data_IF_978949194569
#
_entry.id   IF_978949194569
#
_cell.length_a   1.000
_cell.length_b   1.000
_cell.length_c   1.000
_cell.angle_alpha   90.00
_cell.angle_beta   90.00
_cell.angle_gamma   90.00
#
_symmetry.space_group_name_H-M   'P 1'
#
loop_
_entity.id
_entity.type
_entity.pdbx_description
1 polymer ?
#
# COMPACT_ATOMS: atom_id res chain seq x y z
N UNK A 1 -12.55 -11.89 -13.91
CA UNK A 1 -12.04 -10.77 -14.81
C UNK A 1 -12.13 -11.42 -16.50
N UNK A 2 -12.25 -10.57 -17.59
CA UNK A 2 -12.11 -10.98 -18.93
C UNK A 2 -10.69 -10.31 -19.26
N UNK A 3 -10.42 -11.00 -20.03
CA UNK A 3 -8.96 -10.75 -21.01
C UNK A 3 -9.40 -11.05 -22.55
N UNK A 4 -9.12 -10.02 -23.02
CA UNK A 4 -8.97 -9.93 -24.14
C UNK A 4 -7.46 -9.73 -24.88
N UNK A 5 -7.30 -10.45 -25.33
CA UNK A 5 -5.80 -10.55 -26.34
C UNK A 5 -5.89 -10.45 -27.72
N UNK A 6 -5.34 -9.59 -27.95
CA UNK A 6 -5.62 -8.95 -29.85
C UNK A 6 -3.61 -9.44 -30.26
N UNK A 7 -3.97 -10.56 -31.20
CA UNK A 7 -2.86 -10.68 -31.90
C UNK A 7 -2.85 -10.29 -33.34
N UNK A 8 -1.57 -9.18 -33.40
CA UNK A 8 -1.79 -9.23 -34.79
C UNK A 8 -0.68 -9.61 -36.00
N UNK A 9 -1.48 -10.13 -37.18
CA UNK A 9 -0.79 -11.13 -38.07
C UNK A 9 -0.42 -9.89 -39.15
N UNK A 10 0.14 -10.45 -40.26
CA UNK A 10 1.01 -9.48 -41.47
C UNK A 10 -0.73 -8.82 -42.22
N UNK A 11 -1.89 -9.78 -42.07
CA UNK A 11 -2.72 -9.57 -42.75
C UNK A 11 -4.00 -9.59 -42.28
N UNK A 12 -4.08 -9.02 -40.74
CA UNK A 12 -5.69 -9.33 -39.93
C UNK A 12 -5.07 -9.39 -38.27
N UNK A 13 -5.98 -10.14 -37.41
CA UNK A 13 -5.87 -10.30 -36.84
C UNK A 13 -6.56 -11.45 -35.83
N UNK A 14 -5.87 -12.08 -35.00
CA UNK A 14 -6.73 -12.74 -34.06
C UNK A 14 -7.06 -12.44 -32.90
N UNK A 15 -8.58 -12.15 -32.27
CA UNK A 15 -8.91 -11.80 -30.99
C UNK A 15 -9.49 -13.07 -30.43
N UNK A 16 -8.76 -13.38 -29.14
CA UNK A 16 -9.20 -14.44 -28.00
C UNK A 16 -9.70 -13.30 -26.84
N UNK A 17 -10.51 -14.32 -26.50
CA UNK A 17 -11.30 -13.77 -25.11
C UNK A 17 -11.64 -14.94 -24.31
N UNK A 18 -10.64 -14.35 -22.75
CA UNK A 18 -10.49 -15.59 -22.00
C UNK A 18 -11.17 -14.75 -20.43
N UNK A 19 -11.76 -15.93 -19.68
CA UNK A 19 -12.24 -15.57 -18.34
C UNK A 19 -11.38 -16.40 -17.83
N UNK A 20 -10.17 -15.26 -16.37
CA UNK A 20 -9.32 -15.48 -15.67
C UNK A 20 -10.68 -15.54 -14.33
N UNK A 21 -10.51 -16.88 -13.83
CA UNK A 21 -11.39 -17.33 -11.78
C UNK A 21 -10.63 -18.12 -11.31
N UNK A 22 -10.07 -17.31 -10.24
CA UNK A 22 -8.92 -17.89 -9.48
C UNK A 22 -7.41 -18.45 -10.49
N UNK A 23 -7.29 -19.56 -10.01
CA UNK A 23 -6.14 -19.82 -10.99
C UNK A 23 -6.48 -20.25 -12.64
N UNK A 24 -7.34 -20.65 -12.75
CA UNK A 24 -7.49 -20.95 -14.01
C UNK A 24 -8.65 -19.67 -15.35
N UNK A 25 -7.43 -20.15 -16.50
CA UNK A 25 -7.81 -19.12 -17.85
C UNK A 25 -8.84 -20.44 -18.59
N UNK A 26 -9.80 -19.48 -18.69
CA UNK A 26 -10.81 -20.64 -19.62
C UNK A 26 -11.19 -19.59 -20.86
N UNK A 27 -10.79 -20.36 -22.38
CA UNK A 27 -11.63 -19.87 -23.74
C UNK A 27 -13.18 -19.57 -23.76
N UNK A 28 -13.40 -18.07 -23.63
CA UNK A 28 -14.49 -17.86 -24.25
C UNK A 28 -15.74 -17.62 -25.69
N UNK A 29 -14.21 -16.73 -26.58
CA UNK A 29 -14.64 -17.07 -27.53
C UNK A 29 -13.32 -16.67 -28.37
N UNK A 30 -13.17 -17.14 -29.54
CA UNK A 30 -12.10 -16.58 -30.91
C UNK A 30 -12.48 -16.13 -32.12
N UNK A 31 -12.14 -15.01 -32.54
CA UNK A 31 -12.71 -14.53 -33.67
C UNK A 31 -11.23 -13.73 -34.59
N UNK A 32 -11.01 -14.30 -36.00
CA UNK A 32 -9.85 -14.14 -36.96
C UNK A 32 -10.06 -13.13 -38.11
N UNK A 33 -9.96 -12.78 -38.41
CA UNK A 33 -10.48 -11.12 -39.09
C UNK A 33 -9.09 -11.23 -40.39
N UNK A 34 -9.19 -11.14 -41.41
CA UNK A 34 -7.72 -10.79 -42.74
C UNK A 34 -8.72 -9.35 -42.40
N UNK A 35 -7.50 -8.71 -42.66
CA UNK A 35 -7.68 -7.10 -43.33
C UNK A 35 -6.57 -6.58 -44.31
N UNK A 36 -7.06 -5.70 -45.10
CA UNK A 36 -6.22 -5.28 -46.39
C UNK A 36 -5.66 -4.04 -45.96
N UNK A 37 -6.32 -3.43 -44.93
CA UNK A 37 -5.28 -2.33 -44.46
C UNK A 37 -6.31 -1.42 -42.89
N UNK A 38 -5.36 -0.40 -42.51
CA UNK A 38 -5.82 -0.03 -41.03
C UNK A 38 -7.13 0.54 -40.35
N UNK A 39 -7.68 0.98 -41.89
CA UNK A 39 -8.66 1.56 -41.22
C UNK A 39 -10.06 0.15 -41.58
N UNK A 40 -9.67 -0.75 -42.04
CA UNK A 40 -10.45 -2.08 -41.57
C UNK A 40 -10.10 -2.98 -40.47
N UNK A 41 -8.62 -2.57 -40.40
CA UNK A 41 -8.41 -3.06 -38.95
C UNK A 41 -9.23 -2.41 -37.61
N UNK A 42 -9.15 -1.23 -37.85
CA UNK A 42 -9.73 -0.71 -36.81
C UNK A 42 -11.19 -1.05 -36.45
N UNK A 43 -11.68 -0.78 -37.64
CA UNK A 43 -13.27 -1.06 -38.11
C UNK A 43 -13.94 -2.21 -37.44
N UNK A 44 -13.17 -3.42 -37.68
CA UNK A 44 -13.62 -4.95 -37.60
C UNK A 44 -12.75 -5.11 -36.02
N UNK A 45 -12.05 -4.77 -35.62
CA UNK A 45 -11.83 -4.59 -34.20
C UNK A 45 -12.67 -4.27 -33.57
N UNK A 46 -13.38 -2.68 -33.54
CA UNK A 46 -14.08 -2.21 -33.02
C UNK A 46 -15.47 -2.95 -32.57
N UNK A 47 -15.98 -3.47 -34.00
CA UNK A 47 -17.23 -4.41 -34.18
C UNK A 47 -16.90 -5.62 -33.16
N UNK A 48 -15.60 -6.35 -33.37
CA UNK A 48 -15.76 -7.56 -32.55
C UNK A 48 -15.23 -7.17 -30.85
N UNK A 49 -15.07 -5.95 -30.67
CA UNK A 49 -14.77 -5.58 -28.98
C UNK A 49 -16.08 -4.88 -28.85
N UNK A 50 -17.29 -4.40 -29.14
CA UNK A 50 -18.37 -3.71 -29.07
C UNK A 50 -19.35 -5.29 -28.64
N UNK A 51 -19.11 -6.63 -29.27
CA UNK A 51 -20.01 -7.39 -28.84
C UNK A 51 -19.82 -7.81 -26.98
N UNK A 52 -19.10 -7.41 -26.58
CA UNK A 52 -18.93 -7.59 -25.18
C UNK A 52 -19.59 -7.27 -23.96
N UNK A 53 -20.11 -7.76 -23.43
CA UNK A 53 -20.95 -7.39 -22.22
C UNK A 53 -20.04 -7.01 -20.65
N UNK A 54 -20.56 -6.16 -20.18
CA UNK A 54 -20.11 -5.14 -18.99
C UNK A 54 -19.36 -5.60 -17.86
N UNK A 55 -18.31 -5.62 -18.05
CA UNK A 55 -17.53 -6.47 -16.73
C UNK A 55 -16.06 -5.58 -16.86
N UNK A 56 -15.34 -5.98 -15.63
CA UNK A 56 -13.82 -5.83 -16.28
C UNK A 56 -13.19 -6.00 -17.08
N UNK A 57 -12.73 -5.52 -17.90
CA UNK A 57 -11.77 -6.19 -19.05
C UNK A 57 -10.33 -5.59 -18.99
N UNK A 58 -9.40 -6.68 -19.37
CA UNK A 58 -8.33 -6.02 -20.06
C UNK A 58 -7.73 -6.87 -21.02
N UNK A 59 -7.11 -5.67 -22.05
CA UNK A 59 -6.76 -5.92 -23.10
C UNK A 59 -5.04 -5.73 -23.38
N UNK A 60 -4.50 -6.55 -23.96
CA UNK A 60 -3.22 -7.29 -24.40
C UNK A 60 -2.97 -7.37 -25.61
N UNK A 61 -2.21 -6.61 -26.16
CA UNK A 61 -1.97 -6.31 -27.53
C UNK A 61 -0.82 -7.45 -28.00
N UNK A 62 -0.76 -8.50 -28.78
CA UNK A 62 0.36 -9.10 -29.34
C UNK A 62 0.65 -9.18 -30.45
N UNK A 63 2.09 -8.38 -30.74
CA UNK A 63 2.55 -7.80 -32.15
C UNK A 63 3.38 -8.69 -32.94
N UNK A 64 3.61 -9.13 -33.79
CA UNK A 64 4.18 -9.58 -34.42
C UNK A 64 5.62 -9.71 -34.39
N UNK A 65 6.25 -10.94 -34.37
CA UNK A 65 7.46 -11.07 -34.03
C UNK A 65 8.66 -10.29 -34.61
N UNK A 66 8.38 -10.03 -35.97
CA UNK A 66 9.49 -9.69 -36.93
C UNK A 66 9.48 -7.58 -36.28
N UNK A 67 8.64 -7.17 -35.71
CA UNK A 67 8.72 -5.68 -35.02
C UNK A 67 9.43 -6.07 -34.11
N UNK A 68 9.95 -7.28 -33.29
CA UNK A 68 10.65 -7.27 -32.10
C UNK A 68 12.36 -7.45 -32.59
N UNK A 69 13.26 -6.70 -31.89
CA UNK A 69 14.51 -7.40 -32.21
C UNK A 69 14.96 -7.86 -31.08
N UNK A 70 15.99 -9.52 -30.84
CA UNK A 70 15.77 -9.83 -29.67
C UNK A 70 17.45 -10.23 -29.38
N UNK A 71 17.75 -10.16 -28.21
CA UNK A 71 19.38 -10.35 -27.91
C UNK A 71 19.24 -10.83 -26.69
N UNK A 72 20.12 -11.99 -26.32
CA UNK A 72 20.72 -12.40 -25.10
C UNK A 72 21.58 -11.49 -24.30
N UNK A 73 21.90 -10.80 -23.05
CA UNK A 73 22.26 -10.40 -22.36
C UNK A 73 22.79 -11.68 -21.22
N UNK A 74 23.94 -10.89 -20.62
CA UNK A 74 23.88 -11.56 -19.48
C UNK A 74 24.16 -10.07 -18.44
N UNK A 75 23.75 -9.47 -17.30
CA UNK A 75 23.60 -8.52 -16.53
C UNK A 75 23.23 -9.11 -15.40
N UNK A 76 24.03 -8.99 -13.98
CA UNK A 76 23.87 -9.34 -12.91
C UNK A 76 22.64 -8.30 -12.14
N UNK A 77 21.49 -8.23 -12.75
CA UNK A 77 20.40 -7.65 -12.00
C UNK A 77 19.25 -9.07 -11.87
N UNK A 78 18.53 -8.99 -10.78
CA UNK A 78 17.65 -10.00 -10.83
C UNK A 78 16.32 -9.46 -10.68
N UNK A 79 16.22 -7.94 -10.18
CA UNK A 79 15.29 -7.04 -9.95
C UNK A 79 14.81 -6.64 -11.43
N UNK A 80 13.40 -6.81 -12.04
CA UNK A 80 12.79 -6.99 -13.45
C UNK A 80 12.93 -5.24 -13.38
N UNK A 81 12.76 -4.10 -12.52
CA UNK A 81 12.53 -3.13 -12.68
C UNK A 81 13.55 -2.26 -13.18
N UNK A 82 14.32 -2.40 -12.39
CA UNK A 82 16.19 -1.96 -12.38
C UNK A 82 16.51 -2.43 -13.45
N UNK A 83 16.26 -4.29 -14.14
CA UNK A 83 16.99 -4.26 -15.59
C UNK A 83 16.37 -3.48 -16.79
N UNK A 84 15.36 -3.28 -16.67
CA UNK A 84 14.24 -2.52 -17.70
C UNK A 84 14.90 -0.82 -17.95
N UNK A 85 15.02 -0.49 -16.63
CA UNK A 85 15.95 0.85 -16.53
C UNK A 85 17.67 0.51 -17.11
N UNK A 86 18.07 -0.07 -17.14
CA UNK A 86 19.48 -0.75 -17.67
C UNK A 86 19.72 -1.10 -18.96
N UNK A 87 18.65 -1.54 -19.84
CA UNK A 87 18.42 -2.32 -20.98
C UNK A 87 18.39 -1.06 -21.80
N UNK A 88 17.59 0.22 -21.52
CA UNK A 88 17.42 0.91 -21.88
C UNK A 88 19.04 1.49 -22.55
N UNK A 89 19.58 1.86 -21.62
CA UNK A 89 21.15 2.10 -21.40
C UNK A 89 22.07 1.32 -22.64
N UNK A 90 22.07 -0.20 -22.44
CA UNK A 90 22.59 -0.95 -23.11
C UNK A 90 22.44 -1.47 -24.10
N UNK A 91 21.36 -0.86 -24.92
CA UNK A 91 20.77 -1.25 -25.71
C UNK A 91 20.94 0.14 -26.65
N UNK A 92 21.19 1.27 -26.24
CA UNK A 92 21.33 2.40 -26.81
C UNK A 92 22.54 2.22 -26.87
N UNK A 93 23.78 2.32 -26.72
CA UNK A 93 25.02 2.03 -27.12
C UNK A 93 25.43 1.29 -28.45
N UNK A 94 24.61 0.41 -28.76
CA UNK A 94 24.42 -0.76 -29.90
C UNK A 94 23.41 -0.30 -31.21
N UNK A 95 22.39 0.17 -30.83
CA UNK A 95 21.14 0.37 -31.98
C UNK A 95 21.89 1.65 -32.70
N UNK A 96 21.54 2.15 -34.17
CA UNK A 96 21.51 3.36 -34.84
C UNK A 96 20.81 4.33 -34.77
N UNK A 97 19.16 4.12 -33.57
CA UNK A 97 18.55 4.69 -33.40
C UNK A 97 19.00 5.61 -32.33
N UNK A 98 18.40 6.99 -32.25
CA UNK A 98 18.63 8.00 -30.94
C UNK A 98 18.26 7.28 -30.20
N UNK A 99 18.65 7.01 -28.53
CA UNK A 99 18.12 7.11 -27.17
C UNK A 99 16.64 6.52 -27.15
N UNK A 100 15.81 7.89 -27.40
CA UNK A 100 14.77 7.74 -27.62
C UNK A 100 13.58 7.49 -28.32
N UNK A 101 14.13 6.80 -29.09
CA UNK A 101 13.29 5.90 -29.69
C UNK A 101 12.79 4.43 -29.90
N UNK A 102 13.40 3.84 -28.84
CA UNK A 102 12.81 2.36 -28.61
C UNK A 102 12.19 2.05 -27.02
N UNK A 103 11.17 1.44 -26.77
CA UNK A 103 10.84 0.44 -26.02
C UNK A 103 11.26 -0.90 -25.74
N UNK A 104 11.87 -1.19 -24.54
CA UNK A 104 12.61 -2.81 -24.37
C UNK A 104 11.76 -3.36 -23.41
N UNK A 105 12.17 -4.75 -22.78
CA UNK A 105 11.42 -5.29 -21.86
C UNK A 105 12.63 -6.69 -21.69
N UNK A 106 12.34 -7.54 -21.08
CA UNK A 106 13.16 -8.40 -20.63
C UNK A 106 12.81 -10.09 -20.23
N UNK A 107 12.83 -11.52 -20.73
CA UNK A 107 12.59 -12.47 -20.26
C UNK A 107 13.79 -13.22 -19.30
N UNK A 108 13.74 -13.34 -18.23
CA UNK A 108 14.51 -14.23 -17.76
C UNK A 108 14.73 -15.69 -18.35
N UNK A 109 15.97 -15.78 -18.44
CA UNK A 109 16.50 -17.27 -18.72
C UNK A 109 17.14 -17.97 -17.68
N UNK A 110 17.33 -19.46 -18.01
CA UNK A 110 17.94 -20.04 -16.86
C UNK A 110 19.31 -19.80 -16.79
N UNK A 111 19.75 -19.65 -15.87
CA UNK A 111 21.31 -19.90 -15.49
C UNK A 111 21.93 -18.37 -14.94
N UNK A 112 20.23 -17.04 -15.20
CA UNK A 112 21.11 -15.66 -14.89
C UNK A 112 21.36 -14.63 -16.37
N UNK A 113 21.08 -15.44 -17.29
CA UNK A 113 20.87 -15.07 -18.61
C UNK A 113 19.39 -14.00 -19.03
N UNK A 114 19.08 -13.01 -19.32
CA UNK A 114 18.20 -11.97 -20.16
C UNK A 114 17.97 -12.54 -21.93
N UNK A 115 17.06 -12.78 -21.95
CA UNK A 115 16.40 -12.10 -23.54
C UNK A 115 16.29 -11.12 -23.86
N UNK A 116 16.84 -9.95 -23.91
CA UNK A 116 16.24 -8.57 -24.41
C UNK A 116 15.52 -8.59 -25.44
N UNK A 117 14.34 -7.86 -25.58
CA UNK A 117 13.78 -7.40 -26.66
C UNK A 117 12.99 -6.18 -26.85
N UNK A 118 13.64 -5.30 -27.86
CA UNK A 118 13.18 -4.31 -28.04
C UNK A 118 12.49 -3.95 -29.45
N UNK A 119 11.68 -2.92 -29.57
CA UNK A 119 11.44 -2.08 -30.83
C UNK A 119 11.15 -0.94 -30.90
N UNK A 120 10.97 -0.41 -31.95
CA UNK A 120 10.53 1.24 -32.16
C UNK A 120 9.50 2.13 -31.65
N UNK A 121 9.66 2.92 -30.73
CA UNK A 121 8.81 3.22 -29.61
C UNK A 121 7.68 3.82 -30.62
N UNK A 122 7.89 4.43 -32.13
CA UNK A 122 6.70 5.33 -32.95
C UNK A 122 6.01 4.22 -33.15
N UNK A 123 6.45 3.12 -34.22
CA UNK A 123 5.61 1.38 -34.01
C UNK A 123 4.74 1.00 -33.07
N UNK A 124 5.66 0.91 -32.06
CA UNK A 124 4.56 0.75 -30.82
C UNK A 124 3.58 1.60 -30.46
N UNK A 125 3.65 2.83 -30.69
CA UNK A 125 2.65 4.09 -30.26
C UNK A 125 1.44 3.78 -31.38
N UNK A 126 1.97 3.85 -32.44
CA UNK A 126 0.39 3.54 -34.00
C UNK A 126 -0.28 3.03 -33.44
N UNK A 127 0.87 1.42 -33.11
CA UNK A 127 -0.02 -0.03 -33.20
C UNK A 127 -1.06 0.45 -31.75
N UNK A 128 -0.84 1.15 -30.75
CA UNK A 128 -1.53 1.55 -29.32
C UNK A 128 -2.56 2.07 -29.66
N UNK A 129 -2.39 3.12 -30.69
CA UNK A 129 -3.55 4.50 -31.15
C UNK A 129 -4.33 3.28 -31.92
N UNK A 130 -3.83 2.81 -32.67
CA UNK A 130 -4.77 1.79 -33.72
C UNK A 130 -5.80 1.07 -32.67
N UNK A 131 -5.22 0.35 -31.76
CA UNK A 131 -6.23 -0.47 -30.39
C UNK A 131 -7.24 0.76 -30.01
N UNK A 132 -6.78 1.57 -29.56
CA UNK A 132 -7.43 2.54 -28.62
C UNK A 132 -8.75 3.48 -29.65
N UNK A 133 -8.33 4.13 -31.29
CA UNK A 133 -8.96 4.58 -31.93
C UNK A 133 -10.36 2.91 -31.91
N UNK A 134 -10.09 1.63 -31.71
CA UNK A 134 -10.72 0.71 -32.14
C UNK A 134 -11.75 0.74 -30.33
N UNK A 135 -11.70 1.27 -29.50
CA UNK A 135 -12.43 0.95 -28.40
C UNK A 135 -11.40 0.03 -27.38
N UNK A 136 -10.65 -0.27 -27.30
CA UNK A 136 -9.56 -0.96 -26.18
C UNK A 136 -8.06 -0.55 -26.56
N UNK A 137 -7.87 0.24 -25.37
CA UNK A 137 -6.53 0.82 -24.90
C UNK A 137 -5.90 -0.37 -24.54
N UNK A 138 -5.13 -0.97 -25.11
CA UNK A 138 -4.22 -2.12 -24.75
C UNK A 138 -3.55 -2.00 -23.02
N UNK A 139 -3.39 -2.82 -21.79
CA UNK A 139 -2.62 -2.23 -21.02
C UNK A 139 -0.86 -2.96 -21.19
N UNK A 140 -1.30 -3.99 -21.81
CA UNK A 140 0.57 -4.81 -22.33
C UNK A 140 0.72 -4.84 -23.48
N UNK A 141 1.54 -4.38 -23.83
CA UNK A 141 2.03 -4.86 -25.50
C UNK A 141 3.38 -5.78 -25.40
N UNK A 142 2.83 -7.25 -25.70
CA UNK A 142 4.14 -8.20 -25.73
C UNK A 142 3.88 -9.18 -27.26
N UNK A 143 4.90 -9.83 -27.47
CA UNK A 143 5.03 -10.59 -28.32
C UNK A 143 4.60 -12.29 -27.74
N UNK A 144 3.88 -13.14 -28.43
CA UNK A 144 3.08 -14.16 -27.97
C UNK A 144 4.18 -15.33 -27.86
N UNK A 145 5.07 -15.19 -28.68
CA UNK A 145 6.17 -16.45 -28.90
C UNK A 145 7.20 -16.24 -27.99
N UNK A 146 7.62 -15.42 -27.08
CA UNK A 146 8.15 -15.32 -25.78
C UNK A 146 7.78 -16.10 -24.61
N UNK A 147 6.26 -16.50 -24.57
CA UNK A 147 5.75 -17.06 -24.02
C UNK A 147 5.00 -18.77 -24.06
N UNK A 148 5.09 -19.23 -25.06
CA UNK A 148 4.79 -20.40 -25.43
C UNK A 148 5.51 -21.42 -24.85
N UNK A 149 6.17 -21.39 -23.78
CA UNK A 149 6.97 -21.96 -22.98
C UNK A 149 5.95 -22.39 -21.70
N UNK A 150 4.86 -21.19 -21.68
CA UNK A 150 3.52 -21.84 -20.54
C UNK A 150 2.77 -22.61 -21.24
N UNK A 151 2.64 -22.85 -22.74
CA UNK A 151 1.61 -24.14 -22.93
C UNK A 151 1.92 -25.54 -22.52
N UNK A 152 3.35 -25.97 -22.35
CA UNK A 152 3.69 -26.97 -22.02
C UNK A 152 3.26 -27.28 -20.42
N UNK A 153 3.79 -28.58 -20.21
CA UNK A 153 3.66 -29.06 -18.89
C UNK A 153 5.11 -28.65 -18.28
N UNK A 154 5.25 -28.15 -16.74
CA UNK A 154 6.42 -28.11 -16.42
C UNK A 154 7.34 -29.21 -15.90
N UNK A 155 6.80 -30.41 -16.02
CA UNK A 155 7.60 -31.60 -15.22
C UNK A 155 8.08 -32.31 -17.08
N UNK A 156 8.00 -32.39 -17.90
CA UNK A 156 8.35 -32.49 -18.98
C UNK A 156 10.13 -32.42 -19.09
N UNK A 157 10.75 -33.37 -19.44
CA UNK A 157 12.75 -33.39 -19.19
C UNK A 157 12.68 -32.67 -20.70
N UNK A 158 12.29 -33.27 -21.73
CA UNK A 158 12.19 -33.22 -22.98
C UNK A 158 12.72 -31.28 -23.72
N UNK A 159 13.49 -31.41 -24.59
CA UNK A 159 13.75 -29.79 -25.66
C UNK A 159 12.70 -29.96 -26.16
N UNK A 160 12.30 -28.77 -26.86
CA UNK A 160 10.79 -28.90 -27.21
C UNK A 160 10.79 -27.74 -27.78
N UNK A 161 10.76 -27.55 -29.73
CA UNK A 161 11.10 -26.37 -30.25
C UNK A 161 9.64 -26.10 -30.59
N UNK A 162 9.08 -24.61 -30.19
CA UNK A 162 7.97 -24.81 -30.66
C UNK A 162 7.56 -23.15 -31.99
N UNK A 163 7.34 -23.32 -32.70
CA UNK A 163 7.13 -22.72 -33.90
C UNK A 163 5.96 -22.73 -34.82
N UNK A 164 5.90 -21.33 -35.16
CA UNK A 164 5.14 -20.84 -36.22
C UNK A 164 5.34 -20.66 -37.55
N UNK A 165 5.11 -19.55 -38.66
CA UNK A 165 5.60 -19.47 -39.73
C UNK A 165 6.59 -17.96 -39.74
N UNK A 166 6.94 -17.61 -37.98
CA UNK A 166 7.37 -16.16 -37.77
C UNK A 166 8.51 -16.34 -36.46
N UNK A 167 8.22 -17.42 -36.20
CA UNK A 167 9.12 -17.29 -34.79
C UNK A 167 8.98 -18.87 -34.15
N UNK A 168 10.57 -18.90 -33.52
CA UNK A 168 11.11 -20.60 -32.65
C UNK A 168 10.98 -19.85 -31.52
N UNK A 169 10.73 -20.64 -30.65
CA UNK A 169 10.79 -21.09 -29.36
C UNK A 169 11.28 -22.36 -28.89
N UNK A 170 12.31 -22.38 -28.03
CA UNK A 170 12.67 -23.45 -27.46
C UNK A 170 12.70 -23.54 -26.02
N UNK A 171 12.14 -24.36 -25.35
CA UNK A 171 11.54 -24.63 -24.16
C UNK A 171 12.54 -26.15 -23.51
N UNK A 172 12.44 -26.10 -21.89
CA UNK A 172 12.83 -27.16 -21.39
C UNK A 172 11.89 -27.11 -19.91
N UNK A 173 11.01 -28.26 -19.79
CA UNK A 173 10.41 -27.83 -17.92
C UNK A 173 9.50 -26.41 -17.84
N UNK A 174 8.92 -26.17 -19.18
CA UNK A 174 8.38 -24.58 -19.10
C UNK A 174 9.37 -23.60 -18.89
N UNK A 175 10.51 -23.77 -18.87
CA UNK A 175 11.51 -22.41 -18.72
C UNK A 175 12.01 -22.62 -20.54
N UNK A 176 11.70 -20.94 -20.92
CA UNK A 176 12.50 -20.34 -22.11
C UNK A 176 13.67 -20.85 -22.36
N UNK A 177 14.40 -21.26 -22.78
CA UNK A 177 15.65 -21.70 -23.60
C UNK A 177 16.63 -20.56 -24.55
N UNK A 178 15.37 -20.44 -25.44
CA UNK A 178 15.76 -19.72 -26.96
C UNK A 178 14.78 -18.91 -28.18
N UNK A 179 14.37 -18.07 -28.10
CA UNK A 179 13.47 -17.98 -29.14
C UNK A 179 14.35 -16.98 -30.29
N UNK A 180 13.70 -16.82 -31.25
CA UNK A 180 14.10 -16.33 -32.59
C UNK A 180 13.16 -16.11 -33.71
N UNK A 181 13.27 -14.97 -34.29
CA UNK A 181 12.28 -14.91 -35.43
C UNK A 181 12.63 -15.32 -36.64
N UNK A 182 11.87 -16.07 -37.65
CA UNK A 182 12.11 -16.39 -38.58
C UNK A 182 11.54 -16.32 -39.62
N UNK A 183 12.14 -16.44 -40.74
CA UNK A 183 11.78 -15.24 -42.13
C UNK A 183 10.68 -16.29 -42.93
N UNK A 184 10.03 -16.67 -42.53
CA UNK A 184 8.70 -17.87 -43.18
C UNK A 184 9.73 -18.78 -44.50
N UNK A 185 10.36 -19.32 -44.07
CA UNK A 185 11.19 -20.00 -44.86
C UNK A 185 11.65 -21.44 -44.51
N UNK A 186 10.99 -22.80 -44.84
CA UNK A 186 11.42 -24.04 -44.01
C UNK A 186 12.84 -24.02 -43.62
N UNK A 187 14.10 -23.59 -44.46
CA UNK A 187 15.49 -23.99 -44.27
C UNK A 187 15.78 -22.70 -43.38
N UNK A 188 15.19 -21.93 -43.03
CA UNK A 188 15.45 -20.87 -41.78
C UNK A 188 15.28 -21.43 -40.08
N UNK A 189 14.24 -22.44 -40.40
CA UNK A 189 14.20 -23.41 -38.76
C UNK A 189 15.50 -24.74 -38.92
N UNK A 190 15.28 -25.20 -39.72
CA UNK A 190 16.51 -25.56 -39.81
C UNK A 190 17.72 -25.64 -39.89
N UNK A 191 18.61 -24.46 -40.10
CA UNK A 191 19.28 -23.42 -40.04
C UNK A 191 19.57 -23.24 -38.61
N UNK A 192 18.34 -22.77 -38.29
CA UNK A 192 18.36 -22.20 -36.62
C UNK A 192 18.94 -23.96 -35.35
N UNK A 193 17.63 -24.10 -35.82
CA UNK A 193 18.33 -25.67 -34.92
C UNK A 193 19.77 -26.46 -34.71
N UNK A 194 19.82 -26.50 -36.02
CA UNK A 194 21.51 -26.97 -36.56
C UNK A 194 21.80 -25.96 -35.79
N UNK A 195 22.18 -24.80 -36.13
CA UNK A 195 23.11 -23.86 -35.46
C UNK A 195 22.81 -23.67 -33.35
N UNK A 196 21.53 -24.43 -33.23
CA UNK A 196 21.89 -24.22 -31.71
C UNK A 196 22.66 -25.43 -30.91
N UNK A 197 22.35 -26.52 -31.65
CA UNK A 197 23.09 -28.23 -31.43
C UNK A 197 24.64 -27.52 -31.51
N UNK A 198 25.31 -26.97 -32.78
CA UNK A 198 26.29 -26.84 -32.51
C UNK A 198 27.21 -25.88 -31.88
N UNK A 199 26.41 -24.77 -31.36
CA UNK A 199 26.72 -23.59 -30.34
C UNK A 199 26.53 -23.60 -29.10
N UNK A 200 25.29 -24.41 -28.96
CA UNK A 200 25.14 -24.45 -27.65
C UNK A 200 24.95 -25.69 -26.80
N UNK A 201 25.19 -27.03 -27.30
CA UNK A 201 24.85 -28.49 -27.28
C UNK A 201 23.53 -28.59 -26.45
N UNK A 202 22.59 -27.73 -27.79
CA UNK A 202 21.12 -27.27 -27.18
C UNK A 202 20.69 -28.60 -28.05
N UNK A 203 20.47 -29.85 -28.03
CA UNK A 203 19.81 -30.67 -28.86
C UNK A 203 18.45 -30.82 -28.28
N UNK A 204 17.42 -30.47 -29.50
CA UNK A 204 15.84 -30.53 -29.53
C UNK A 204 15.23 -31.80 -29.87
N UNK A 205 14.62 -32.18 -29.21
CA UNK A 205 13.72 -33.37 -29.46
C UNK A 205 13.06 -33.63 -29.98
N UNK A 206 12.11 -32.46 -29.86
CA UNK A 206 10.91 -32.76 -30.78
C UNK A 206 10.66 -31.36 -30.91
N UNK A 207 9.59 -30.87 -32.80
CA UNK A 207 9.63 -29.42 -32.57
C UNK A 207 8.15 -29.56 -33.07
N UNK A 208 7.64 -28.61 -32.49
CA UNK A 208 5.65 -28.47 -32.31
C UNK A 208 5.14 -27.48 -33.14
N UNK A 209 4.45 -27.48 -34.04
CA UNK A 209 4.00 -26.70 -35.04
C UNK A 209 2.62 -26.44 -34.24
N UNK A 210 2.34 -24.83 -34.23
CA UNK A 210 1.21 -23.52 -33.78
C UNK A 210 0.54 -23.69 -35.12
N UNK A 211 1.08 -23.80 -36.28
CA UNK A 211 0.54 -23.29 -37.21
C UNK A 211 0.27 -24.59 -38.12
N UNK A 212 -0.58 -25.06 -38.31
CA UNK A 212 -1.13 -26.07 -39.23
C UNK A 212 -0.79 -26.07 -40.76
N UNK A 213 -0.57 -24.95 -41.04
CA UNK A 213 -0.07 -24.59 -42.96
C UNK A 213 1.48 -24.79 -42.56
N UNK A 214 2.12 -25.13 -41.60
CA UNK A 214 3.75 -25.51 -41.88
C UNK A 214 3.31 -26.86 -41.83
N UNK A 215 2.63 -27.98 -41.62
CA UNK A 215 2.44 -29.18 -42.01
C UNK A 215 3.48 -29.77 -43.02
N UNK A 216 3.90 -29.21 -44.37
CA UNK A 216 4.28 -29.91 -45.34
C UNK A 216 5.28 -29.85 -44.93
N UNK A 217 6.27 -28.87 -44.64
CA UNK A 217 7.58 -28.58 -43.95
C UNK A 217 8.33 -30.27 -43.30
N UNK A 218 7.47 -30.96 -42.64
CA UNK A 218 7.54 -32.11 -41.83
C UNK A 218 7.97 -32.84 -42.55
N UNK A 219 7.50 -33.40 -43.71
CA UNK A 219 7.64 -34.20 -44.87
C UNK A 219 9.25 -34.39 -45.04
N UNK A 220 9.96 -32.59 -44.90
CA UNK A 220 11.47 -32.80 -45.44
C UNK A 220 12.27 -32.91 -44.57
N UNK A 221 12.39 -32.58 -43.20
CA UNK A 221 12.92 -32.49 -42.07
C UNK A 221 13.32 -34.16 -41.44
N UNK A 222 14.79 -34.31 -40.90
CA UNK A 222 14.58 -35.57 -40.35
C UNK A 222 14.46 -35.34 -38.82
N UNK A 223 14.10 -34.52 -38.69
CA UNK A 223 13.41 -34.47 -37.29
C UNK A 223 11.83 -35.06 -36.82
N UNK A 224 11.58 -35.50 -35.29
CA UNK A 224 9.60 -35.14 -35.08
C UNK A 224 9.13 -34.14 -35.31
N UNK A 225 8.74 -33.66 -36.12
CA UNK A 225 7.41 -32.58 -36.91
C UNK A 225 6.07 -33.13 -36.24
N UNK A 226 5.37 -32.30 -34.79
CA UNK A 226 4.33 -32.72 -35.24
C UNK A 226 3.31 -31.27 -34.47
N UNK A 227 2.00 -31.51 -34.97
CA UNK A 227 0.91 -30.54 -34.47
C UNK A 227 1.17 -30.40 -32.94
N UNK A 228 1.15 -28.73 -32.64
CA UNK A 228 1.24 -28.92 -31.05
C UNK A 228 -0.06 -29.11 -30.08
N UNK A 229 0.49 -29.98 -29.27
CA UNK A 229 -0.55 -30.98 -28.62
C UNK A 229 -1.50 -29.70 -27.65
N UNK A 230 -2.95 -29.74 -28.40
CA UNK A 230 -3.53 -28.69 -27.72
C UNK A 230 -3.67 -28.94 -25.87
N UNK A 231 -3.66 -28.07 -24.85
CA UNK A 231 -3.68 -28.02 -23.44
C UNK A 231 -5.01 -28.31 -23.22
N UNK A 232 -5.84 -29.41 -22.32
CA UNK A 232 -7.08 -29.05 -21.71
C UNK A 232 -7.80 -28.07 -21.59
N UNK A 233 -7.19 -27.11 -21.52
CA UNK A 233 -8.20 -25.92 -21.38
C UNK A 233 -9.04 -25.59 -22.92
N UNK A 234 -7.73 -25.48 -23.51
CA UNK A 234 -8.51 -25.12 -25.12
C UNK A 234 -8.88 -26.38 -26.15
N UNK A 235 -9.35 -27.86 -25.41
CA UNK A 235 -9.84 -28.52 -26.08
C UNK A 235 -11.43 -28.16 -26.11
N UNK A 236 -11.88 -27.91 -24.95
CA UNK A 236 -13.28 -27.13 -25.00
C UNK A 236 -13.77 -25.93 -26.30
N UNK A 237 -14.46 -26.12 -27.49
CA UNK A 237 -14.77 -25.60 -28.33
C UNK A 237 -15.15 -24.27 -28.02
N UNK A 238 -15.00 -23.25 -27.46
CA UNK A 238 -14.44 -21.99 -27.61
C UNK A 238 -15.66 -20.61 -28.63
N UNK A 239 -15.65 -21.96 -29.47
CA UNK A 239 -15.78 -20.84 -31.14
C UNK A 239 -16.99 -21.28 -31.78
N UNK A 240 -17.84 -20.50 -32.37
CA UNK A 240 -19.14 -20.54 -33.19
C UNK A 240 -18.56 -20.37 -34.72
N UNK A 241 -17.60 -19.91 -34.56
CA UNK A 241 -17.03 -19.44 -36.10
C UNK A 241 -15.99 -20.06 -36.32
N UNK A 242 -15.96 -21.40 -36.38
CA UNK A 242 -15.33 -22.58 -36.95
C UNK A 242 -13.82 -22.06 -37.05
N UNK A 243 -12.97 -21.40 -35.95
CA UNK A 243 -11.83 -21.39 -35.63
C UNK A 243 -10.74 -22.51 -35.30
N UNK A 244 -10.05 -22.80 -35.74
CA UNK A 244 -9.30 -24.22 -35.49
C UNK A 244 -8.77 -24.18 -34.20
N UNK A 245 -9.08 -24.56 -32.74
CA UNK A 245 -8.68 -24.52 -31.36
C UNK A 245 -6.89 -23.87 -31.32
N UNK A 246 -6.40 -24.55 -32.33
CA UNK A 246 -4.93 -24.29 -32.30
C UNK A 246 -4.34 -22.64 -32.56
N UNK A 247 -5.55 -22.55 -33.02
CA UNK A 247 -5.24 -20.69 -33.51
C UNK A 247 -4.92 -20.01 -31.97
N UNK A 248 -5.90 -19.85 -31.26
CA UNK A 248 -5.59 -19.67 -29.78
C UNK A 248 -4.47 -20.08 -29.06
N UNK A 249 -3.44 -20.81 -29.55
CA UNK A 249 -2.55 -21.39 -28.65
C UNK A 249 -1.29 -19.95 -28.32
N UNK A 250 -1.56 -19.07 -29.19
CA UNK A 250 -0.53 -18.34 -29.03
C UNK A 250 -1.04 -17.11 -28.00
N UNK A 251 -2.68 -16.54 -28.60
CA UNK A 251 -3.32 -15.48 -27.58
C UNK A 251 -3.38 -16.28 -26.11
N UNK A 252 -3.93 -17.79 -25.90
CA UNK A 252 -3.54 -17.93 -24.70
C UNK A 252 -2.37 -18.01 -23.78
N UNK A 253 -1.04 -18.01 -24.30
CA UNK A 253 -0.23 -17.95 -23.92
C UNK A 253 0.16 -16.83 -23.35
N UNK A 254 -0.14 -15.94 -24.37
CA UNK A 254 0.10 -14.34 -24.23
C UNK A 254 -1.18 -13.86 -22.90
N UNK A 255 -1.84 -14.92 -22.82
CA UNK A 255 -3.23 -14.32 -21.43
C UNK A 255 -2.41 -14.97 -20.38
N UNK A 256 -2.33 -16.16 -20.33
CA UNK A 256 -1.31 -16.91 -19.11
C UNK A 256 -0.37 -16.08 -18.72
N UNK A 257 0.60 -15.66 -19.02
CA UNK A 257 2.12 -14.61 -19.29
C UNK A 257 1.34 -13.17 -17.76
N UNK A 258 0.40 -13.36 -18.58
CA UNK A 258 -0.29 -11.62 -17.74
C UNK A 258 -1.19 -12.37 -16.18
N UNK A 259 -1.72 -13.55 -16.46
CA UNK A 259 -2.16 -14.23 -15.27
C UNK A 259 -1.24 -14.42 -14.22
N UNK A 260 0.21 -14.94 -14.53
CA UNK A 260 1.16 -15.51 -13.35
C UNK A 260 2.08 -14.46 -13.35
N UNK A 261 1.83 -12.52 -14.28
CA UNK A 261 2.57 -11.72 -14.04
C UNK A 261 4.44 -11.74 -14.49
N UNK A 262 4.00 -12.88 -15.64
CA UNK A 262 5.39 -12.57 -16.25
C UNK A 262 5.55 -11.91 -17.65
N UNK A 263 4.31 -11.42 -17.90
CA UNK A 263 4.35 -10.97 -19.45
C UNK A 263 5.64 -10.41 -19.52
N UNK A 264 6.70 -10.49 -20.89
CA UNK A 264 7.09 -9.35 -21.35
C UNK A 264 5.77 -7.87 -21.82
N UNK A 265 6.53 -7.12 -21.83
CA UNK A 265 5.58 -5.71 -22.00
C UNK A 265 6.42 -4.17 -22.02
N UNK A 266 6.43 -4.30 -23.73
CA UNK A 266 6.93 -3.06 -24.48
C UNK A 266 6.56 -1.49 -23.65
N UNK A 267 4.77 -2.01 -23.12
CA UNK A 267 4.18 -0.57 -22.85
C UNK A 267 5.41 0.28 -21.00
N UNK A 268 6.43 0.32 -21.47
CA UNK A 268 7.24 1.10 -20.30
C UNK A 268 7.66 2.63 -21.14
N UNK A 269 8.16 3.27 -20.06
CA UNK A 269 8.75 4.49 -20.13
C UNK A 269 7.47 5.34 -20.59
N UNK A 270 7.90 6.41 -21.65
CA UNK A 270 6.47 7.28 -22.19
C UNK A 270 5.44 6.31 -22.74
N UNK A 271 5.52 5.21 -23.33
CA UNK A 271 3.86 4.56 -23.68
C UNK A 271 3.59 3.83 -22.04
N UNK A 272 4.01 4.11 -20.96
CA UNK A 272 3.35 3.22 -20.01
C UNK A 272 2.00 3.47 -19.96
N UNK A 273 1.14 2.17 -19.83
CA UNK A 273 0.07 2.36 -19.20
C UNK A 273 -0.86 3.32 -17.68
N UNK A 274 -1.35 4.82 -18.28
CA UNK A 274 -1.92 5.79 -17.68
C UNK A 274 -2.92 5.60 -16.91
N UNK A 275 -3.58 4.64 -17.31
CA UNK A 275 -5.26 4.12 -16.58
C UNK A 275 -5.15 3.55 -15.55
N UNK A 276 -4.22 2.97 -15.12
CA UNK A 276 -3.85 1.70 -14.04
C UNK A 276 -3.98 2.98 -12.64
N UNK A 277 -4.15 4.20 -12.71
CA UNK A 277 -3.90 4.99 -11.73
C UNK A 277 -5.88 5.12 -11.55
N UNK A 278 -6.35 5.54 -12.69
CA UNK A 278 -7.72 6.11 -12.84
C UNK A 278 -8.76 4.37 -12.12
N UNK A 279 -7.98 3.20 -12.15
CA UNK A 279 -9.02 2.40 -12.02
C UNK A 279 -8.75 2.03 -10.44
N UNK A 280 -7.51 2.38 -10.22
CA UNK A 280 -7.45 2.72 -8.58
C UNK A 280 -8.31 3.72 -7.97
N UNK A 281 -8.18 4.60 -8.22
CA UNK A 281 -9.34 5.74 -8.08
C UNK A 281 -11.09 5.79 -8.03
N UNK A 282 -10.83 4.28 -9.13
CA UNK A 282 -12.30 4.15 -9.02
C UNK A 282 -12.97 3.31 -7.62
N UNK A 283 -11.64 2.29 -7.84
CA UNK A 283 -12.29 1.57 -6.87
C UNK A 283 -11.87 2.38 -5.44
N UNK A 284 -11.16 3.47 -5.15
CA UNK A 284 -11.18 4.20 -3.72
C UNK A 284 -11.97 5.37 -3.91
N UNK A 285 -12.73 4.82 -4.87
CA UNK A 285 -14.05 6.02 -4.52
C UNK A 285 -15.24 5.97 -3.93
N UNK A 286 -15.49 4.95 -3.80
CA UNK A 286 -16.27 4.52 -2.43
C UNK A 286 -15.82 4.75 -0.91
N UNK A 287 -14.53 4.15 -0.65
CA UNK A 287 -13.87 4.47 1.00
C UNK A 287 -13.57 5.82 1.05
N UNK A 288 -13.01 6.71 0.08
CA UNK A 288 -13.42 7.99 -0.22
C UNK A 288 -14.29 8.53 0.47
N UNK A 289 -15.60 8.63 -0.51
CA UNK A 289 -16.97 8.75 0.15
C UNK A 289 -17.40 8.89 1.69
N UNK A 290 -17.20 7.46 1.88
CA UNK A 290 -17.38 7.46 2.98
C UNK A 290 -16.58 7.84 4.34
N UNK A 291 -15.45 8.21 4.02
CA UNK A 291 -14.45 8.64 4.78
C UNK A 291 -14.66 10.30 4.56
N UNK A 292 -14.87 10.94 3.80
CA UNK A 292 -15.65 12.43 3.61
C UNK A 292 -16.68 12.81 4.41
N UNK A 293 -17.88 11.56 4.31
CA UNK A 293 -19.16 11.93 5.47
C UNK A 293 -18.39 11.63 7.02
N UNK A 294 -17.49 10.61 7.29
CA UNK A 294 -17.68 10.79 8.67
C UNK A 294 -16.37 11.65 9.12
N UNK A 295 -15.82 12.34 8.60
CA UNK A 295 -14.99 13.52 8.81
C UNK A 295 -15.78 14.95 8.80
N UNK A 296 -17.07 14.69 7.37
CA UNK A 296 -18.21 15.78 8.16
C UNK A 296 -19.36 15.58 8.94
N UNK A 297 -19.49 14.48 9.75
CA UNK A 297 -19.69 14.30 11.20
C UNK A 297 -19.38 14.46 11.85
N UNK A 298 -17.47 14.26 11.95
CA UNK A 298 -16.96 14.35 13.40
C UNK A 298 -16.96 15.99 13.31
N UNK A 299 -17.13 16.97 12.26
CA UNK A 299 -16.79 18.17 12.39
C UNK A 299 -18.06 18.87 12.33
N UNK A 300 -19.03 18.10 12.35
CA UNK A 300 -20.49 18.06 12.95
C UNK A 300 -21.06 18.15 14.73
N UNK A 301 -20.74 16.97 14.71
CA UNK A 301 -20.44 16.70 16.00
C UNK A 301 -19.76 17.65 17.03
N UNK A 302 -18.36 17.79 16.56
CA UNK A 302 -16.99 19.17 17.09
C UNK A 302 -18.07 20.55 17.57
N UNK A 303 -18.54 20.43 16.18
CA UNK A 303 -19.42 21.71 16.04
C UNK A 303 -20.80 22.22 17.29
N UNK A 304 -21.48 21.38 16.88
CA UNK A 304 -22.52 21.32 18.15
C UNK A 304 -22.21 20.99 19.25
N UNK A 305 -21.39 20.34 19.77
CA UNK A 305 -20.84 20.01 21.52
C UNK A 305 -20.20 22.02 21.62
N UNK A 306 -19.45 22.31 20.52
CA UNK A 306 -18.60 23.53 20.82
C UNK A 306 -19.77 24.73 21.06
N UNK A 307 -21.00 24.49 19.87
CA UNK A 307 -22.16 25.72 20.36
C UNK A 307 -22.91 25.61 21.54
N UNK A 308 -22.97 23.99 21.92
CA UNK A 308 -23.99 23.94 23.39
C UNK A 308 -23.05 23.95 24.35
N UNK A 309 -21.60 24.03 24.32
CA UNK A 309 -20.88 24.36 25.92
C UNK A 309 -20.76 26.64 25.69
N UNK A 310 -21.05 26.72 24.33
CA UNK A 310 -20.35 28.16 24.31
C UNK A 310 -22.14 28.96 24.45
N UNK A 311 -23.11 28.65 24.52
CA UNK A 311 -24.30 28.47 24.86
C UNK A 311 -24.86 28.40 26.42
N UNK A 312 -24.16 27.41 27.30
CA UNK A 312 -24.00 27.48 28.48
C UNK A 312 -23.10 28.14 29.16
N UNK A 313 -22.02 28.45 28.76
CA UNK A 313 -20.79 29.32 29.27
C UNK A 313 -22.15 30.67 29.46
N UNK A 314 -22.00 31.19 28.27
CA UNK A 314 -23.01 32.21 28.05
C UNK A 314 -24.08 32.65 29.32
N UNK A 315 -25.11 31.15 29.37
CA UNK A 315 -26.12 31.30 30.13
C UNK A 315 -25.55 31.54 31.91
N UNK A 316 -24.37 30.53 32.31
CA UNK A 316 -23.87 30.57 33.96
C UNK A 316 -23.50 32.48 33.73
N UNK A 317 -22.54 33.06 32.63
CA UNK A 317 -22.33 34.18 33.21
C UNK A 317 -23.29 35.22 33.05
N UNK A 318 -24.30 35.25 32.61
CA UNK A 318 -25.35 35.54 32.71
C UNK A 318 -26.24 35.31 34.11
N UNK A 319 -25.96 34.63 34.45
CA UNK A 319 -26.62 33.75 35.76
C UNK A 319 -25.90 34.79 36.88
N UNK A 320 -24.73 34.22 36.64
CA UNK A 320 -23.35 35.10 37.49
C UNK A 320 -23.87 36.90 37.92
N UNK A 321 -24.14 37.37 36.41
CA UNK A 321 -23.85 38.79 36.70
C UNK A 321 -25.77 39.22 37.44
N UNK A 322 -26.35 38.49 37.04
CA UNK A 322 -27.74 38.65 38.25
C UNK A 322 -27.87 38.81 39.55
N UNK A 323 -26.85 37.27 39.54
CA UNK A 323 -26.40 37.23 41.20
C UNK A 323 -25.98 38.34 41.58
N UNK A 324 -24.63 38.61 41.27
CA UNK A 324 -23.53 39.68 41.31
C UNK A 324 -24.29 41.11 41.50
N UNK A 325 -25.54 41.07 41.25
CA UNK A 325 -25.95 42.66 40.67
C UNK A 325 -27.44 42.72 41.69
N UNK A 326 -27.39 41.43 42.05
CA UNK A 326 -28.93 41.22 43.30
C UNK A 326 -27.85 41.51 45.09
N UNK A 327 -26.85 41.02 44.94
CA UNK A 327 -26.14 41.35 46.05
C UNK A 327 -25.37 42.86 46.26
N UNK A 328 -24.76 43.49 45.00
CA UNK A 328 -24.37 44.53 45.05
C UNK A 328 -24.74 45.59 44.48
N UNK A 329 -25.76 46.16 45.00
CA UNK A 329 -26.62 46.76 44.30
C UNK A 329 -25.95 48.40 43.79
N UNK A 330 -25.16 48.78 44.56
CA UNK A 330 -24.53 49.87 44.30
C UNK A 330 -22.91 49.97 43.52
N UNK A 331 -22.33 48.88 43.00
CA UNK A 331 -21.13 48.48 43.12
C UNK A 331 -21.46 48.47 40.87
N UNK A 332 -20.72 49.58 40.51
CA UNK A 332 -20.66 49.63 38.87
C UNK A 332 -19.55 48.44 38.53
N UNK A 333 -19.76 47.73 37.64
CA UNK A 333 -19.47 46.57 36.71
C UNK A 333 -18.44 46.52 37.00
N UNK A 334 -18.14 45.03 37.81
CA UNK A 334 -17.09 44.19 38.05
C UNK A 334 -15.96 43.77 36.86
N UNK A 335 -14.68 43.71 36.31
CA UNK A 335 -14.07 42.89 35.75
C UNK A 335 -14.09 41.51 35.58
N UNK A 336 -14.47 40.97 36.93
CA UNK A 336 -14.57 39.63 36.98
C UNK A 336 -15.47 39.56 38.14
N UNK A 337 -16.61 39.17 37.73
CA UNK A 337 -17.74 38.64 38.84
C UNK A 337 -17.67 37.78 39.83
N UNK A 338 -17.00 36.75 39.65
CA UNK A 338 -16.82 35.55 40.08
C UNK A 338 -15.89 35.54 41.04
N UNK A 339 -14.76 36.09 40.32
CA UNK A 339 -13.30 36.39 41.19
C UNK A 339 -13.28 37.20 42.80
N UNK A 340 -14.58 38.31 42.38
CA UNK A 340 -15.09 38.96 43.31
C UNK A 340 -15.90 38.60 44.52
N UNK A 341 -16.62 38.03 43.80
CA UNK A 341 -17.86 37.41 44.82
C UNK A 341 -17.25 35.85 45.37
N UNK A 342 -16.15 35.33 45.09
CA UNK A 342 -15.04 34.50 45.89
C UNK A 342 -14.23 34.99 46.81
N UNK A 343 -13.38 36.11 46.36
CA UNK A 343 -12.84 37.29 47.46
C UNK A 343 -13.70 37.89 48.40
N UNK A 344 -15.33 37.93 48.66
CA UNK A 344 -16.17 38.28 49.44
C UNK A 344 -16.39 37.26 49.80
N UNK A 345 -16.57 36.29 49.55
CA UNK A 345 -16.86 34.78 50.61
C UNK A 345 -15.70 34.38 51.57
N UNK A 346 -14.33 34.57 50.56
CA UNK A 346 -13.11 34.40 51.48
C UNK A 346 -13.08 35.31 52.49
N UNK A 347 -13.47 36.81 52.37
CA UNK A 347 -13.51 37.74 53.64
C UNK A 347 -14.41 37.52 54.74
N UNK A 348 -16.02 36.97 54.55
CA UNK A 348 -16.93 36.58 55.29
C UNK A 348 -16.71 35.19 56.03
N UNK A 349 -15.59 34.75 55.23
CA UNK A 349 -15.18 32.70 55.81
C UNK A 349 -14.21 33.36 56.55
N UNK A 350 -13.06 34.42 57.05
CA UNK A 350 -12.46 34.75 57.62
C UNK A 350 -11.83 35.24 58.45
N UNK A 351 -13.48 36.03 58.83
CA UNK A 351 -13.70 36.47 60.63
C UNK A 351 -14.86 35.64 61.26
N UNK A 352 -14.73 34.29 61.11
CA UNK A 352 -15.20 33.11 61.74
C UNK A 352 -13.92 32.25 61.74
N UNK A 353 -13.55 32.23 63.29
CA UNK A 353 -12.54 31.14 63.52
C UNK A 353 -13.30 29.73 63.07
N UNK A 354 -12.46 29.20 62.58
CA UNK A 354 -12.71 27.77 61.80
C UNK A 354 -13.10 26.96 63.55
N UNK A 355 -14.41 26.05 63.29
CA UNK A 355 -14.33 25.74 64.84
C UNK A 355 -13.32 24.52 64.63
N UNK A 356 -12.85 24.41 63.93
CA UNK A 356 -11.85 23.34 63.79
C UNK A 356 -10.44 23.34 64.17
N UNK A 357 -9.38 24.80 64.49
CA UNK A 357 -8.61 24.95 65.05
C UNK A 357 -8.69 24.72 66.20
N UNK A 358 -9.85 24.95 67.38
CA UNK A 358 -10.22 24.70 69.06
C UNK A 358 -9.65 23.41 69.36
N UNK A 359 -10.12 22.59 68.66
CA UNK A 359 -9.70 20.90 69.33
C UNK A 359 -8.41 20.58 68.90
N UNK A 360 -7.79 21.01 68.04
CA UNK A 360 -5.98 20.94 67.95
C UNK A 360 -5.38 21.91 68.86
N UNK A 361 -6.22 23.03 68.40
CA UNK A 361 -4.92 24.31 70.10
C UNK A 361 -5.17 23.24 71.20
N UNK A 362 -6.73 22.67 71.65
CA UNK A 362 -6.60 22.27 73.13
C UNK A 362 -5.68 21.01 73.22
N UNK A 363 -5.07 20.12 71.92
CA UNK A 363 -4.48 18.69 71.86
C UNK A 363 -3.49 19.38 72.20
N UNK A 364 -2.86 20.53 71.81
CA UNK A 364 -1.39 20.51 72.09
C UNK A 364 -1.02 21.40 73.30
N UNK A 365 -2.12 22.09 74.02
CA UNK A 365 -1.74 22.02 75.37
C UNK A 365 -1.76 21.31 76.03
N UNK A 366 -2.76 20.42 75.92
CA UNK A 366 -2.71 18.99 76.69
C UNK A 366 -1.48 18.29 76.73
N UNK A 367 -0.85 18.18 75.45
CA UNK A 367 0.18 17.48 75.57
C UNK A 367 1.73 18.15 75.45
N UNK A 368 1.62 19.57 75.96
CA UNK A 368 2.63 20.68 75.85
C UNK A 368 3.90 19.99 76.67
N UNK A 369 3.50 19.75 77.73
CA UNK A 369 4.55 19.39 78.79
C UNK A 369 5.12 20.11 79.51
N UNK A 370 5.81 20.57 80.55
CA UNK A 370 5.99 21.17 81.00
C UNK A 370 7.69 21.72 80.75
N UNK A 371 8.37 21.28 80.49
CA UNK A 371 9.59 22.08 79.94
C UNK A 371 9.44 22.34 78.43
N UNK A 372 8.26 22.29 77.82
CA UNK A 372 8.00 23.34 76.72
C UNK A 372 7.68 24.72 76.94
N UNK A 373 8.55 25.98 76.91
CA UNK A 373 8.22 27.20 77.30
C UNK A 373 6.95 27.77 76.13
N UNK A 374 7.14 27.62 75.69
CA UNK A 374 6.09 28.02 74.69
C UNK A 374 5.83 27.62 73.39
N UNK A 375 5.04 28.29 72.25
CA UNK A 375 4.29 28.36 71.13
C UNK A 375 5.05 29.59 70.22
N UNK A 376 5.67 29.72 69.07
CA UNK A 376 5.37 31.06 69.19
C UNK A 376 4.83 31.07 67.52
N UNK A 377 4.20 30.01 66.93
CA UNK A 377 3.82 30.05 65.24
C UNK A 377 3.32 28.93 65.85
N UNK A 378 1.64 28.72 65.40
CA UNK A 378 0.56 27.90 64.65
C UNK A 378 -0.13 27.90 63.57
N UNK A 379 0.35 27.21 62.48
CA UNK A 379 -0.30 27.19 61.22
C UNK A 379 -0.77 25.80 61.35
N UNK A 380 -2.03 25.89 61.13
CA UNK A 380 -3.14 24.71 60.89
C UNK A 380 -3.99 25.23 59.58
N UNK A 381 -4.19 24.46 58.83
CA UNK A 381 -5.12 24.57 57.11
C UNK A 381 -6.32 23.33 57.65
N UNK A 382 -6.74 22.35 58.87
CA UNK A 382 -7.67 21.72 59.08
C UNK A 382 -7.28 19.86 58.72
N UNK A 383 -6.38 20.10 57.93
CA UNK A 383 -5.58 19.05 57.75
C UNK A 383 -3.86 18.90 57.72
N UNK A 384 -3.28 19.61 57.69
CA UNK A 384 -1.66 19.73 58.18
C UNK A 384 -1.63 20.95 59.03
N UNK A 385 -0.43 20.66 59.79
CA UNK A 385 0.16 21.49 60.65
C UNK A 385 1.52 21.76 61.06
N UNK A 386 1.84 23.03 61.14
CA UNK A 386 3.16 23.72 61.42
C UNK A 386 3.21 24.40 63.02
N UNK A 387 3.97 23.68 63.43
CA UNK A 387 4.05 24.43 65.18
C UNK A 387 5.82 24.71 65.12
N UNK A 388 5.75 25.71 65.25
CA UNK A 388 7.37 26.28 65.81
C UNK A 388 7.09 26.79 67.47
N UNK A 389 8.25 26.51 68.73
CA UNK A 389 8.22 27.02 69.92
C UNK A 389 9.64 26.78 70.38
N UNK A 390 9.63 26.97 71.46
CA UNK A 390 11.01 27.19 72.80
C UNK A 390 10.30 25.51 73.46
N UNK A 391 11.63 24.52 73.53
CA UNK A 391 11.99 23.75 74.82
C UNK A 391 13.57 23.85 75.44
N UNK A 392 13.25 23.60 76.51
CA UNK A 392 13.68 23.03 77.20
C UNK A 392 15.19 21.76 76.82
N UNK A 393 15.03 20.64 76.30
CA UNK A 393 15.36 19.23 76.21
C UNK A 393 14.43 18.87 75.08
N UNK A 394 15.56 18.18 73.73
CA UNK A 394 14.92 17.52 72.91
C UNK A 394 14.23 16.25 73.38
N UNK A 395 14.54 15.55 74.36
CA UNK A 395 13.74 14.89 74.96
C UNK A 395 12.12 15.30 75.05
N UNK A 396 12.11 16.48 75.45
CA UNK A 396 10.17 16.66 75.53
C UNK A 396 9.98 17.28 74.12
N UNK A 397 10.78 17.38 73.25
CA UNK A 397 10.10 17.70 72.04
C UNK A 397 9.85 16.47 71.32
N UNK A 398 10.58 15.57 71.39
CA UNK A 398 10.33 13.84 70.98
C UNK A 398 9.43 13.41 71.33
N UNK A 399 9.38 13.68 72.63
CA UNK A 399 8.11 13.21 73.54
C UNK A 399 6.39 13.31 72.90
N UNK A 400 6.17 14.94 73.15
CA UNK A 400 5.15 15.75 72.30
C UNK A 400 5.07 15.15 71.03
N UNK A 401 6.18 15.09 69.92
CA UNK A 401 5.85 14.05 68.48
C UNK A 401 5.20 12.90 68.96
N UNK A 402 5.54 12.45 69.72
CA UNK A 402 4.88 10.48 69.61
C UNK A 402 3.50 11.04 70.89
N UNK A 403 3.45 11.60 71.37
CA UNK A 403 1.96 11.83 71.96
C UNK A 403 0.94 12.43 70.73
N UNK A 404 1.54 13.33 70.13
CA UNK A 404 0.91 13.86 68.24
C UNK A 404 0.55 12.19 67.19
N UNK A 405 1.76 11.67 67.40
CA UNK A 405 1.40 10.21 66.58
C UNK A 405 0.30 9.40 67.13
N UNK A 406 0.54 9.22 68.73
CA UNK A 406 -0.51 8.89 68.92
C UNK A 406 -2.17 8.92 69.05
N UNK A 407 -1.99 10.56 68.80
CA UNK A 407 -3.48 11.51 68.33
C UNK A 407 -4.11 10.78 67.15
N UNK A 408 -2.82 10.31 66.12
CA UNK A 408 -3.58 9.98 64.84
C UNK A 408 -2.82 11.08 64.24
N UNK A 409 -2.03 11.57 64.25
CA UNK A 409 -1.51 12.71 63.53
C UNK A 409 0.10 12.09 62.60
N UNK A 410 0.58 12.41 61.77
CA UNK A 410 1.64 12.31 60.56
C UNK A 410 2.62 13.57 60.98
N UNK A 411 3.34 12.73 62.47
CA UNK A 411 4.27 14.07 62.62
C UNK A 411 5.73 13.96 62.14
N UNK A 412 6.71 14.81 61.02
CA UNK A 412 7.75 14.36 60.51
C UNK A 412 8.68 14.99 61.78
N UNK A 413 9.96 14.29 61.49
CA UNK A 413 11.36 14.54 62.48
C UNK A 413 11.28 16.35 62.46
N UNK A 414 11.21 15.96 64.06
CA UNK A 414 10.98 18.01 64.41
C UNK A 414 12.92 18.11 63.60
N UNK A 415 12.77 19.73 63.49
CA UNK A 415 14.15 20.52 62.90
C UNK A 415 14.33 21.19 64.36
N UNK A 416 14.99 21.05 65.05
CA UNK A 416 15.76 21.69 66.32
C UNK A 416 17.36 22.23 65.88
N UNK A 417 17.02 23.94 66.72
CA UNK A 417 18.16 24.56 66.45
C UNK A 417 18.38 25.22 67.83
N UNK A 418 20.23 25.00 68.11
CA UNK A 418 19.80 24.94 70.01
C UNK A 418 20.52 26.45 69.45
N UNK A 419 19.97 27.12 70.91
CA UNK A 419 20.36 28.75 70.80
C UNK A 419 21.70 29.08 71.97
N UNK A 420 22.17 30.01 72.25
CA UNK A 420 23.47 30.20 73.09
C UNK A 420 22.93 30.63 74.63
N UNK A 421 21.79 30.41 74.67
CA UNK A 421 21.01 30.54 76.01
C UNK A 421 20.49 28.88 76.96
N UNK A 422 21.24 28.51 75.95
CA UNK A 422 20.65 26.88 76.86
C UNK A 422 18.87 26.58 75.83
N UNK A 423 18.56 27.18 75.25
CA UNK A 423 16.90 26.87 74.67
C UNK A 423 16.97 26.40 73.52
N UNK A 424 16.21 25.34 73.44
CA UNK A 424 16.00 24.46 71.82
C UNK A 424 15.28 25.54 70.91
N UNK A 425 15.20 25.90 69.86
CA UNK A 425 13.94 26.14 69.23
C UNK A 425 13.23 24.83 68.12
N UNK A 426 12.64 24.54 68.22
CA UNK A 426 11.88 23.31 67.36
C UNK A 426 11.26 23.39 66.48
N UNK A 427 10.82 22.89 65.45
CA UNK A 427 9.55 23.26 64.36
C UNK A 427 9.04 21.90 64.17
N UNK A 428 7.65 21.90 64.10
CA UNK A 428 6.74 20.58 64.43
C UNK A 428 6.14 21.02 62.79
N UNK A 429 6.44 19.31 61.41
CA UNK A 429 5.01 19.62 60.65
C UNK A 429 4.59 18.28 60.60
N UNK A 430 2.90 18.44 60.44
CA UNK A 430 2.28 17.06 60.33
C UNK A 430 1.19 17.40 59.69
N UNK A 431 0.33 15.82 58.48
CA UNK A 431 -0.65 15.93 58.49
C UNK A 431 -1.22 14.77 59.54
N UNK A 432 -2.64 15.16 59.43
CA UNK A 432 -3.69 14.07 59.80
C UNK A 432 -3.80 12.77 59.13
N UNK A 433 -3.42 11.78 59.78
CA UNK A 433 -3.66 10.34 58.84
C UNK A 433 -5.00 9.79 58.89
N UNK A 434 -5.18 9.78 57.27
CA UNK A 434 -6.54 9.66 56.79
C UNK A 434 -6.72 10.05 55.30
N UNK A 435 -6.30 11.43 55.30
CA UNK A 435 -6.51 12.24 53.90
C UNK A 435 -5.48 11.72 52.87
N UNK A 436 -5.68 10.67 51.85
CA UNK A 436 -5.33 10.53 51.02
C UNK A 436 -5.59 11.99 49.87
N UNK A 437 -4.88 12.45 49.00
CA UNK A 437 -5.15 13.43 47.97
C UNK A 437 -6.00 12.70 47.17
#
# INVERSE_FOLDING_TARGET
MIIHVVQLHESGFTLGRFRHAGRELVPLTAIRHQTENREELVSRLREALTSVTKGETRTILSIPPRLLNLRELQLPIAERAKLRAVLALELAGETAQDDAGIVCDAVMLPGGNQLAGWAAQEQIADLITTLTEAGAEPEIVTVSCLHWNLLLPSDSSETVAICDSTAVTVCRQGQLLFCRTLNNNSDDLERTLATLELTRDLQVDRVLLIDPLLLPLASTSERVIELFPLPDALKTPASQDGLAPLALAAPFAAALAVCFGEAFNLRSGPLAWKQKNRRLLRAFRLPLILACIAVVLLLAEAGTRWYLLSRDITSLNSSIGKIYRESFPNRKKAVDEAAELKAEIRRLEGTSLSPTILPFLRLLTEHKGAEISGFSEIDYDGTSFKVKGDGRTSAAISAMRQKLLTAGWQVEQPEITSRPDGTILFQLKGTRGGAKP
#
